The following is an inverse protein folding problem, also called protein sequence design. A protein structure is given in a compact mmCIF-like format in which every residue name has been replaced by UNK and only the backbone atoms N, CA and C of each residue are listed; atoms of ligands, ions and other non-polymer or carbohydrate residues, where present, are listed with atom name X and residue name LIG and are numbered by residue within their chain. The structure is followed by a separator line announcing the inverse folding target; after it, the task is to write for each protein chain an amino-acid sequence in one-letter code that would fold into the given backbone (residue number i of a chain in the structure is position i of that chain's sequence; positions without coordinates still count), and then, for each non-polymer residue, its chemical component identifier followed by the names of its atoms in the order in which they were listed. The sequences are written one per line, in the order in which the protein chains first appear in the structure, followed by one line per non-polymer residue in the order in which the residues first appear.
data_IF_652741663634
#
_entry.id   IF_652741663634
#
_cell.length_a   1.000
_cell.length_b   1.000
_cell.length_c   1.000
_cell.angle_alpha   90.00
_cell.angle_beta   90.00
_cell.angle_gamma   90.00
#
_symmetry.space_group_name_H-M   'P 1'
#
loop_
_entity.id
_entity.type
_entity.pdbx_description
1 polymer ?
#
# COMPACT_ATOMS: atom_id res chain seq x y z
N UNK A 1 -9.59 27.10 -6.90
CA UNK A 1 -8.30 26.59 -7.33
C UNK A 1 -8.64 25.04 -7.88
N UNK A 2 -8.45 24.65 -9.37
CA UNK A 2 -8.82 23.18 -9.94
C UNK A 2 -7.54 22.30 -9.67
N UNK A 3 -7.82 21.11 -8.89
CA UNK A 3 -7.43 20.03 -9.31
C UNK A 3 -6.73 19.84 -10.62
N UNK A 4 -5.66 20.24 -11.19
CA UNK A 4 -5.35 19.14 -12.70
C UNK A 4 -4.69 18.23 -12.24
N UNK A 5 -5.58 16.89 -13.17
CA UNK A 5 -4.79 15.72 -13.05
C UNK A 5 -3.67 15.54 -13.81
N UNK A 6 -3.25 16.51 -14.41
CA UNK A 6 -1.98 16.74 -15.47
C UNK A 6 -0.95 16.49 -14.09
N UNK A 7 -1.01 17.60 -13.13
CA UNK A 7 0.18 17.80 -12.37
C UNK A 7 0.04 16.91 -11.18
N UNK A 8 -1.02 16.44 -10.31
CA UNK A 8 -0.98 15.51 -8.95
C UNK A 8 -1.42 14.23 -9.30
N UNK A 9 -1.97 13.30 -11.02
CA UNK A 9 -2.12 12.31 -11.11
C UNK A 9 -1.03 11.32 -11.14
N UNK A 10 -1.27 9.87 -10.93
CA UNK A 10 0.02 8.71 -10.99
C UNK A 10 -0.83 8.20 -11.89
N UNK A 11 0.01 8.24 -13.14
CA UNK A 11 -0.28 7.59 -14.34
C UNK A 11 0.01 6.09 -14.18
N UNK A 12 -1.14 5.06 -13.88
CA UNK A 12 -0.70 3.79 -14.09
C UNK A 12 -1.29 2.85 -15.03
N UNK A 13 -0.21 2.29 -15.60
CA UNK A 13 -0.88 1.17 -16.89
C UNK A 13 -0.64 -0.38 -16.12
N UNK A 14 -1.49 -0.59 -14.96
CA UNK A 14 -2.07 -1.95 -14.72
C UNK A 14 -3.39 -2.67 -14.88
N UNK A 15 -3.58 -3.42 -15.89
CA UNK A 15 -4.54 -4.62 -16.66
C UNK A 15 -5.50 -4.44 -15.17
N UNK A 16 -7.20 -3.79 -15.64
CA UNK A 16 -8.45 -3.67 -14.68
C UNK A 16 -8.81 -5.13 -13.89
N UNK A 17 -8.34 -5.96 -14.57
CA UNK A 17 -8.52 -7.20 -14.10
C UNK A 17 -7.54 -7.90 -12.50
N UNK A 18 -6.77 -6.93 -12.70
CA UNK A 18 -5.33 -7.11 -11.63
C UNK A 18 -5.82 -6.32 -10.52
N UNK A 19 -6.74 -5.29 -10.68
CA UNK A 19 -7.19 -4.04 -9.77
C UNK A 19 -8.80 -4.80 -9.25
N UNK A 20 -9.09 -5.29 -10.00
CA UNK A 20 -10.29 -6.19 -9.48
C UNK A 20 -10.32 -6.78 -7.95
N UNK A 21 -9.32 -7.33 -7.17
CA UNK A 21 -9.76 -7.98 -6.05
C UNK A 21 -8.59 -7.18 -4.81
N UNK A 22 -8.55 -5.50 -5.58
CA UNK A 22 -7.14 -5.12 -4.33
C UNK A 22 -7.79 -3.57 -4.69
N UNK A 23 -7.92 -3.39 -3.44
CA UNK A 23 -8.16 -2.00 -2.84
C UNK A 23 -7.11 -0.79 -2.83
N UNK A 24 -7.29 0.65 -3.73
CA UNK A 24 -6.66 1.24 -3.27
C UNK A 24 -6.81 2.32 -2.23
N UNK A 25 -5.58 2.38 -1.12
CA UNK A 25 -5.60 3.04 0.09
C UNK A 25 -5.02 4.55 0.02
N UNK A 26 -4.20 4.67 -0.94
CA UNK A 26 -3.32 5.76 -0.66
C UNK A 26 -2.28 6.17 -1.84
N UNK A 27 -1.92 7.04 -2.26
CA UNK A 27 -0.41 7.17 -3.29
C UNK A 27 0.40 7.81 -2.16
N UNK A 28 1.55 7.68 -2.35
CA UNK A 28 2.57 8.07 -1.39
C UNK A 28 3.83 7.65 -2.34
N UNK A 29 4.57 9.30 -2.52
CA UNK A 29 5.28 9.72 -3.07
C UNK A 29 5.59 8.62 -4.79
N UNK A 30 4.42 9.00 -5.28
CA UNK A 30 4.41 9.19 -6.41
C UNK A 30 3.76 7.69 -6.77
N UNK A 31 3.68 6.64 -5.97
CA UNK A 31 3.44 5.35 -6.30
C UNK A 31 1.89 5.23 -5.31
N UNK A 32 1.20 4.47 -6.50
CA UNK A 32 0.03 3.89 -5.65
C UNK A 32 0.09 2.58 -4.75
N UNK A 33 -0.27 2.79 -3.49
CA UNK A 33 -0.62 1.56 -2.46
C UNK A 33 -1.87 0.97 -2.59
N UNK A 34 -1.88 -0.54 -3.13
CA UNK A 34 -3.41 -1.31 -2.88
C UNK A 34 -3.42 -1.83 -2.03
N UNK A 35 -4.43 -2.54 -1.41
CA UNK A 35 -4.44 -3.59 -0.37
C UNK A 35 -5.33 -4.59 -0.70
N UNK A 36 -4.36 -6.14 -0.69
CA UNK A 36 -5.23 -7.52 -0.90
C UNK A 36 -5.45 -7.93 0.30
N UNK A 37 -6.50 -8.82 0.74
CA UNK A 37 -6.76 -9.81 2.01
C UNK A 37 -6.45 -11.29 1.98
N UNK A 38 -5.54 -11.45 2.57
CA UNK A 38 -4.64 -12.59 2.40
C UNK A 38 -5.62 -13.30 4.12
N UNK A 39 -6.50 -14.19 4.26
CA UNK A 39 -6.86 -14.63 5.36
C UNK A 39 -5.39 -16.03 5.74
N UNK A 40 -5.00 -16.43 4.67
CA UNK A 40 -4.13 -17.35 5.31
C UNK A 40 -2.49 -17.35 5.37
N UNK A 41 -1.81 -15.71 5.10
CA UNK A 41 -0.79 -16.03 5.71
C UNK A 41 -0.86 -15.60 6.89
N UNK A 42 0.30 -15.35 7.50
CA UNK A 42 0.97 -15.15 8.92
C UNK A 42 1.38 -13.63 9.17
N UNK A 43 1.76 -13.08 8.56
CA UNK A 43 2.50 -11.73 8.01
C UNK A 43 1.66 -11.23 6.84
N UNK A 44 1.95 -9.61 7.21
CA UNK A 44 1.89 -9.34 5.42
C UNK A 44 2.78 -9.27 4.72
N UNK A 45 2.54 -9.22 3.83
CA UNK A 45 3.62 -8.90 2.29
C UNK A 45 3.67 -7.88 1.57
N UNK A 46 4.85 -7.80 0.59
CA UNK A 46 4.03 -6.77 -0.02
C UNK A 46 4.92 -6.96 -1.29
N UNK A 47 4.28 -6.82 -2.56
CA UNK A 47 4.76 -7.11 -4.00
C UNK A 47 4.57 -5.84 -4.47
N UNK A 48 5.71 -5.80 -5.38
CA UNK A 48 6.12 -4.09 -6.69
C UNK A 48 5.31 -4.99 -8.06
N UNK A 49 4.10 -4.43 -8.20
CA UNK A 49 2.92 -4.68 -9.62
C UNK A 49 3.38 -4.22 -10.42
N UNK A 50 3.95 -2.90 -10.77
CA UNK A 50 4.90 -1.96 -11.36
C UNK A 50 5.77 -0.99 -10.67
N UNK A 51 6.01 -0.02 -11.02
CA UNK A 51 6.90 0.95 -10.71
C UNK A 51 6.59 1.48 -10.08
N UNK A 52 5.47 2.59 -9.76
CA UNK A 52 4.59 3.18 -9.35
C UNK A 52 3.18 2.05 -8.77
N UNK A 53 3.41 1.10 -8.45
CA UNK A 53 1.98 0.27 -8.29
C UNK A 53 2.85 -0.60 -7.13
N UNK A 54 2.00 -0.92 -6.09
CA UNK A 54 2.93 -1.57 -4.50
C UNK A 54 1.35 -2.34 -4.31
N UNK A 55 1.74 -3.14 -3.79
CA UNK A 55 0.43 -4.07 -3.32
C UNK A 55 0.73 -4.87 -2.22
N UNK A 56 0.23 -4.63 -0.86
CA UNK A 56 0.43 -4.77 0.07
C UNK A 56 -0.57 -5.79 0.56
N UNK A 57 -0.30 -7.11 0.91
CA UNK A 57 -1.58 -8.29 1.18
C UNK A 57 -1.17 -8.57 3.09
N UNK A 58 -2.52 -8.10 3.27
CA UNK A 58 -2.36 -8.03 4.72
C UNK A 58 -3.29 -9.21 5.29
N UNK A 59 -2.91 -9.18 7.05
CA UNK A 59 -3.06 -10.77 7.49
C UNK A 59 -4.46 -10.34 8.39
N UNK A 60 -5.52 -11.57 8.58
CA UNK A 60 -6.21 -11.50 9.67
C UNK A 60 -6.82 -9.91 9.76
N UNK A 61 -7.67 -9.27 9.29
CA UNK A 61 -8.23 -7.77 8.93
C UNK A 61 -9.67 -8.24 8.59
N UNK A 62 -10.40 -8.43 9.80
CA UNK A 62 -12.05 -8.29 9.48
C UNK A 62 -12.33 -7.41 8.48
N UNK A 63 -11.39 -5.89 8.98
CA UNK A 63 -11.60 -4.16 8.38
C UNK A 63 -10.33 -4.45 7.54
N UNK A 64 -10.30 -3.44 6.66
CA UNK A 64 -8.96 -2.72 5.97
C UNK A 64 -8.86 -2.20 6.68
N UNK A 65 -7.09 -2.20 6.95
CA UNK A 65 -6.27 -1.99 8.11
C UNK A 65 -6.26 0.09 7.95
N UNK A 66 -5.71 0.52 8.83
CA UNK A 66 -5.69 1.74 8.67
C UNK A 66 -4.37 2.34 8.29
N UNK A 67 -3.75 3.39 7.18
CA UNK A 67 -2.64 3.29 6.66
C UNK A 67 -1.94 4.87 6.79
N UNK A 68 -0.93 4.56 7.20
CA UNK A 68 -0.37 6.44 7.60
C UNK A 68 1.32 6.49 6.79
N UNK A 69 1.12 7.06 5.65
CA UNK A 69 2.09 7.78 5.34
C UNK A 69 2.81 9.26 5.45
N UNK A 70 4.12 9.88 5.23
CA UNK A 70 4.32 10.92 5.38
C UNK A 70 5.28 11.21 3.91
N UNK A 71 5.14 11.57 3.28
CA UNK A 71 5.84 11.41 2.16
C UNK A 71 7.57 12.72 2.38
N UNK A 72 7.68 13.17 3.33
CA UNK A 72 9.07 13.50 3.55
C UNK A 72 9.96 12.39 4.10
N UNK A 73 8.87 11.04 4.12
CA UNK A 73 9.51 9.86 4.97
C UNK A 73 9.54 8.81 3.82
N UNK A 74 10.38 7.48 3.44
CA UNK A 74 10.02 6.15 2.42
C UNK A 74 9.03 5.30 3.52
N UNK A 75 8.73 5.52 4.89
CA UNK A 75 7.99 4.66 5.75
C UNK A 75 6.63 4.92 5.62
N UNK A 76 6.06 3.61 5.45
CA UNK A 76 4.54 3.37 5.45
C UNK A 76 4.17 2.55 6.30
N UNK A 77 3.17 3.25 7.55
CA UNK A 77 2.46 2.55 8.98
C UNK A 77 1.50 1.78 8.60
N UNK A 78 1.01 0.92 8.87
CA UNK A 78 -0.19 -0.41 8.74
C UNK A 78 -0.54 -0.51 10.10
N UNK A 79 -1.40 -0.43 10.39
CA UNK A 79 -1.91 -0.48 11.98
C UNK A 79 -3.49 -1.93 11.48
N UNK A 80 -3.06 -2.60 11.80
CA UNK A 80 -4.11 -3.53 12.44
C UNK A 80 -4.69 -3.68 13.54
N UNK A 81 -5.43 -4.62 13.88
CA UNK A 81 -6.27 -4.38 14.82
C UNK A 81 -5.37 -4.29 16.19
N UNK A 82 -4.54 -5.16 16.58
CA UNK A 82 -3.29 -5.46 17.96
C UNK A 82 -2.05 -5.15 17.04
N UNK A 83 -1.59 -4.91 15.87
CA UNK A 83 -0.29 -4.93 15.32
C UNK A 83 -0.32 -3.64 14.59
N UNK A 84 1.15 -2.91 14.94
CA UNK A 84 1.66 -2.02 13.87
C UNK A 84 3.22 -2.54 12.91
N UNK A 85 3.16 -2.65 11.48
CA UNK A 85 4.04 -3.06 10.85
C UNK A 85 4.41 -1.67 10.02
N UNK A 86 5.60 -1.68 10.00
CA UNK A 86 6.34 -0.66 8.97
C UNK A 86 7.15 -1.13 7.56
N UNK A 87 6.25 -0.41 6.89
CA UNK A 87 7.09 -1.20 5.31
C UNK A 87 7.97 0.32 4.98
N UNK A 88 9.06 -0.18 4.97
CA UNK A 88 9.88 0.50 3.88
C UNK A 88 9.83 0.32 1.77
N UNK A 89 9.43 1.68 1.90
CA UNK A 89 8.68 1.72 0.26
C UNK A 89 9.66 1.63 -0.56
N UNK A 90 11.28 1.81 -0.42
CA UNK A 90 12.41 2.12 -1.00
C UNK A 90 12.85 0.09 -1.15
N UNK A 91 13.34 -0.40 -0.05
CA UNK A 91 13.85 -1.46 -0.14
C UNK A 91 12.82 -2.27 -0.52
N UNK A 92 11.43 -2.48 -0.37
CA UNK A 92 9.91 -3.56 -0.24
C UNK A 92 10.47 -4.15 0.59
N UNK A 93 10.62 -4.09 1.71
CA UNK A 93 10.57 -4.75 3.01
C UNK A 93 9.76 -4.43 4.61
N UNK A 94 9.73 -5.70 5.28
CA UNK A 94 8.73 -4.88 6.55
C UNK A 94 10.14 -4.89 7.66
N UNK A 95 9.89 -3.69 8.15
CA UNK A 95 11.01 -3.74 9.32
C UNK A 95 10.44 -4.38 10.46
N UNK A 96 11.55 -5.11 11.61
CA UNK A 96 11.34 -5.74 12.59
C UNK A 96 10.12 -4.70 13.76
N UNK A 97 9.30 -5.61 14.12
CA UNK A 97 8.23 -5.55 14.79
C UNK A 97 8.52 -4.77 15.62
N UNK A 98 8.11 -3.54 16.45
CA UNK A 98 8.25 -2.70 18.27
C UNK A 98 7.83 -3.16 18.68
#
# INVERSE_FOLDING_TARGET
MGEDPGRDGVLMNVPREKLEQIELRLVHRGKAVYVSKNSDASNPTVTKLKENVIVIEVVFCMHIPNMRARDSSHFLYIAGSDRLFTLDTITMEFLPKL
#
